data_IF_836696148084
#
_entry.id   IF_836696148084
#
_cell.length_a   1.000
_cell.length_b   1.000
_cell.length_c   1.000
_cell.angle_alpha   90.00
_cell.angle_beta   90.00
_cell.angle_gamma   90.00
#
_symmetry.space_group_name_H-M   'P 1'
#
loop_
_entity.id
_entity.type
_entity.pdbx_description
1 polymer ?
#
# COMPACT_ATOMS: atom_id res chain seq x y z
N UNK A 1 7.56 -12.59 -6.65
CA UNK A 1 7.45 -12.54 -5.81
C UNK A 1 7.47 -13.52 -4.24
N UNK A 2 7.65 -13.09 -3.33
CA UNK A 2 7.23 -13.99 -2.04
C UNK A 2 5.64 -13.73 -1.48
N UNK A 3 5.20 -15.00 -1.91
CA UNK A 3 3.80 -14.95 -1.26
C UNK A 3 4.21 -15.19 -0.01
N UNK A 4 3.86 -14.52 1.07
CA UNK A 4 3.83 -14.95 2.55
C UNK A 4 2.10 -15.46 2.94
N UNK A 5 1.91 -15.96 4.03
CA UNK A 5 0.66 -16.04 4.59
C UNK A 5 -0.41 -15.01 5.01
N UNK A 6 0.39 -13.90 5.54
CA UNK A 6 -0.07 -12.41 5.64
C UNK A 6 0.13 -11.36 4.59
N UNK A 7 1.02 -11.07 3.73
CA UNK A 7 1.87 -10.80 2.68
C UNK A 7 2.46 -10.94 1.68
N UNK A 8 3.05 -10.15 1.02
CA UNK A 8 3.83 -10.21 -0.01
C UNK A 8 5.31 -9.71 -0.16
N UNK A 9 6.05 -10.40 0.09
CA UNK A 9 7.56 -9.89 -0.20
C UNK A 9 8.11 -9.77 -1.39
N UNK A 10 9.32 -8.89 -1.32
CA UNK A 10 10.06 -8.86 -2.53
C UNK A 10 11.35 -10.07 -2.25
N UNK A 11 11.27 -10.44 -4.03
CA UNK A 11 11.88 -12.16 -4.09
C UNK A 11 13.43 -11.56 -4.19
N UNK A 12 14.03 -10.12 -4.42
CA UNK A 12 15.11 -9.68 -4.66
C UNK A 12 15.01 -9.46 -2.99
N UNK A 13 15.16 -9.46 -1.59
CA UNK A 13 15.30 -9.34 -0.33
C UNK A 13 16.89 -9.41 -0.51
N UNK A 14 17.60 -10.78 -1.10
CA UNK A 14 18.89 -10.45 -1.12
C UNK A 14 19.40 -9.18 -1.98
N UNK A 15 18.97 -8.77 -3.11
CA UNK A 15 19.53 -7.64 -3.55
C UNK A 15 18.74 -5.88 -2.82
N UNK A 16 18.72 -6.24 -1.88
CA UNK A 16 18.45 -5.05 -0.90
C UNK A 16 17.07 -4.81 -0.85
N UNK A 17 15.89 -6.12 -1.51
CA UNK A 17 14.90 -5.54 -1.74
C UNK A 17 13.58 -5.76 -0.33
N UNK A 18 13.55 -5.14 0.97
CA UNK A 18 13.47 -5.54 2.03
C UNK A 18 11.89 -5.29 2.34
N UNK A 19 11.57 -4.63 1.41
CA UNK A 19 9.68 -4.16 1.87
C UNK A 19 8.87 -5.70 1.70
N UNK A 20 7.93 -5.49 2.46
CA UNK A 20 6.82 -6.28 2.88
C UNK A 20 4.94 -5.49 2.65
N UNK A 21 4.84 -6.02 1.47
CA UNK A 21 3.32 -5.58 0.92
C UNK A 21 2.10 -6.43 1.93
N UNK A 22 1.55 -6.10 2.97
CA UNK A 22 0.96 -6.41 3.55
C UNK A 22 -0.76 -6.88 2.90
N UNK A 23 -1.38 -8.37 2.54
CA UNK A 23 -2.67 -8.29 2.10
C UNK A 23 -3.67 -7.28 2.94
N UNK A 24 -3.47 -7.36 4.44
CA UNK A 24 -4.50 -6.14 4.71
C UNK A 24 -3.71 -4.95 5.26
N UNK A 25 -4.39 -3.88 4.97
CA UNK A 25 -3.84 -2.73 5.42
C UNK A 25 -4.85 -1.58 5.55
N UNK A 26 -4.68 -0.88 6.67
CA UNK A 26 -5.74 -0.23 7.28
C UNK A 26 -6.77 -0.53 7.12
N UNK A 27 -7.36 -1.69 7.41
CA UNK A 27 -8.26 -2.51 8.14
C UNK A 27 -9.11 -2.69 7.07
N UNK A 28 -8.59 -2.99 5.54
CA UNK A 28 -9.05 -3.40 4.29
C UNK A 28 -7.83 -4.51 3.42
N UNK A 29 -8.33 -5.11 2.45
CA UNK A 29 -7.93 -6.06 1.66
C UNK A 29 -7.50 -5.54 0.83
N UNK A 30 -6.12 -5.43 0.20
CA UNK A 30 -5.84 -4.78 -0.88
C UNK A 30 -6.08 -6.40 -1.89
N UNK A 31 -6.50 -4.91 -3.26
CA UNK A 31 -6.83 -6.67 -4.44
C UNK A 31 -5.22 -6.86 -5.39
N UNK A 32 -5.06 -7.88 -5.23
CA UNK A 32 -3.84 -8.48 -6.24
C UNK A 32 -3.51 -7.72 -7.15
N UNK A 33 -4.12 -6.89 -7.91
CA UNK A 33 -4.02 -5.79 -8.86
C UNK A 33 -3.27 -4.86 -7.97
N UNK A 34 -3.74 -3.96 -6.93
CA UNK A 34 -2.71 -3.33 -6.44
C UNK A 34 -1.24 -3.70 -6.29
N UNK A 35 -1.24 -4.88 -4.99
CA UNK A 35 -0.13 -5.91 -5.16
C UNK A 35 0.98 -5.76 -6.57
N UNK A 36 -0.15 -6.28 -7.25
CA UNK A 36 1.06 -6.20 -8.74
C UNK A 36 1.94 -5.02 -9.20
N UNK A 37 0.38 -3.90 -8.91
CA UNK A 37 0.97 -2.26 -9.10
C UNK A 37 2.60 -2.39 -8.22
N UNK A 38 2.35 -2.39 -6.97
CA UNK A 38 3.68 -1.97 -6.15
C UNK A 38 4.82 -2.49 -6.35
N UNK A 39 4.27 -4.60 -6.62
CA UNK A 39 5.63 -4.97 -7.01
C UNK A 39 6.18 -4.63 -8.55
N UNK A 40 5.59 -3.77 -9.50
CA UNK A 40 6.21 -3.11 -10.64
C UNK A 40 6.79 -1.70 -10.65
N UNK A 41 7.02 -1.72 -8.93
CA UNK A 41 7.54 -0.08 -8.67
C UNK A 41 6.29 1.16 -8.92
N UNK A 42 5.42 0.93 -9.37
CA UNK A 42 4.17 1.85 -9.33
C UNK A 42 3.17 1.92 -8.49
N UNK A 43 2.96 3.08 -8.09
CA UNK A 43 1.52 3.77 -7.28
C UNK A 43 0.03 3.03 -7.58
N UNK A 44 -0.23 2.35 -6.18
CA UNK A 44 -1.77 2.10 -6.78
C UNK A 44 -2.63 2.82 -7.23
N UNK A 45 -3.47 2.37 -7.77
CA UNK A 45 -4.86 3.02 -7.92
C UNK A 45 -5.33 3.59 -6.72
N UNK A 46 -6.28 4.21 -6.33
CA UNK A 46 -7.01 5.15 -5.14
C UNK A 46 -7.96 4.04 -4.68
N UNK A 47 -7.64 3.90 -3.47
CA UNK A 47 -8.64 2.39 -2.69
C UNK A 47 -9.14 3.25 -2.01
N UNK A 48 -10.55 3.08 -2.17
CA UNK A 48 -11.70 3.99 -1.26
C UNK A 48 -12.48 2.70 0.21
N UNK A 49 -12.34 3.06 0.86
CA UNK A 49 -12.77 2.17 2.07
C UNK A 49 -11.24 2.25 3.42
N UNK A 50 -10.36 2.76 3.23
CA UNK A 50 -9.81 3.10 4.67
C UNK A 50 -10.53 3.57 5.59
N UNK A 51 -10.49 2.72 7.07
CA UNK A 51 -11.19 3.34 7.90
C UNK A 51 -9.54 3.86 8.70
N UNK A 52 -9.83 4.75 8.92
CA UNK A 52 -9.28 6.00 9.93
C UNK A 52 -9.61 5.30 11.40
N UNK A 53 -8.68 5.74 12.46
CA UNK A 53 -9.61 5.64 13.39
C UNK A 53 -10.31 6.56 14.16
N UNK A 54 -10.70 7.40 13.84
CA UNK A 54 -11.93 8.45 13.75
C UNK A 54 -13.19 7.77 12.82
N UNK A 55 -12.81 6.30 12.74
CA UNK A 55 -13.87 5.71 11.96
C UNK A 55 -14.44 6.52 10.42
N UNK A 56 -13.77 7.63 10.02
CA UNK A 56 -14.11 7.89 8.76
C UNK A 56 -13.47 7.34 7.42
N UNK A 57 -14.10 6.91 5.93
CA UNK A 57 -13.64 6.37 5.37
C UNK A 57 -12.64 7.06 4.35
N UNK A 58 -11.81 6.84 3.90
CA UNK A 58 -10.95 7.73 3.35
C UNK A 58 -10.74 7.05 2.14
N UNK A 59 -10.48 7.53 1.03
CA UNK A 59 -9.43 6.97 -0.41
C UNK A 59 -8.22 7.49 0.23
N UNK A 60 -7.52 6.35 -0.19
CA UNK A 60 -5.97 6.61 -0.19
C UNK A 60 -4.90 5.68 -1.23
N UNK A 61 -3.76 5.91 -1.69
CA UNK A 61 -3.22 5.20 -2.82
C UNK A 61 -2.01 4.54 -2.04
N UNK A 62 -1.58 3.88 -2.17
CA UNK A 62 -0.32 2.75 -1.57
C UNK A 62 0.16 3.06 -2.34
N UNK A 63 1.78 3.64 -2.08
CA UNK A 63 3.18 3.65 -2.89
C UNK A 63 4.00 2.85 -2.24
N UNK A 64 5.09 2.34 -2.76
CA UNK A 64 6.50 2.60 -2.00
C UNK A 64 7.41 3.68 -1.85
N UNK A 65 7.68 2.84 -0.31
CA UNK A 65 8.52 4.21 -0.34
C UNK A 65 10.25 4.19 -1.23
N UNK A 66 10.58 5.52 -1.06
CA UNK A 66 11.90 5.32 -1.72
C UNK A 66 12.99 4.64 -0.98
N UNK A 67 13.04 4.39 0.21
CA UNK A 67 13.70 3.82 0.40
C UNK A 67 13.83 2.11 0.75
N UNK A 68 13.01 1.88 -0.34
CA UNK A 68 12.22 0.06 0.01
C UNK A 68 12.53 -0.74 1.28
N UNK A 69 12.02 0.33 2.35
CA UNK A 69 11.65 -0.38 3.41
C UNK A 69 10.48 -0.83 3.88
N UNK A 70 9.54 -0.35 2.77
CA UNK A 70 8.39 -0.94 3.17
C UNK A 70 7.12 0.22 2.29
N UNK A 71 5.72 -0.56 2.65
CA UNK A 71 4.88 0.37 1.53
C UNK A 71 4.36 1.61 1.99
N UNK A 72 3.80 2.77 1.60
CA UNK A 72 2.95 4.23 2.60
C UNK A 72 1.85 4.29 1.95
N UNK A 73 1.08 4.74 2.63
CA UNK A 73 -0.35 4.90 2.93
C UNK A 73 -0.29 6.72 2.25
N UNK A 74 -0.57 7.49 0.94
CA UNK A 74 -0.82 8.45 0.50
C UNK A 74 -2.46 9.03 0.57
N UNK A 75 -2.52 9.38 1.66
CA UNK A 75 -4.51 9.91 1.99
C UNK A 75 -4.79 10.56 0.54
N UNK A 76 -5.67 10.16 -0.16
CA UNK A 76 -6.16 10.98 -1.14
C UNK A 76 -7.38 11.57 -0.57
N UNK A 77 -7.14 12.55 0.26
CA UNK A 77 -8.23 13.43 0.62
C UNK A 77 -9.23 14.52 -0.32
N UNK A 78 -10.10 13.56 -0.90
CA UNK A 78 -11.07 14.63 -1.57
C UNK A 78 -11.77 15.60 -0.62
N UNK A 79 -10.94 15.92 0.42
CA UNK A 79 -10.98 17.19 1.40
C UNK A 79 -9.89 18.14 0.67
N UNK A 80 -10.11 19.11 -0.13
CA UNK A 80 -9.26 20.03 -0.60
C UNK A 80 -9.62 21.04 0.60
N UNK A 81 -9.00 21.18 1.97
CA UNK A 81 -8.60 21.94 2.48
C UNK A 81 -7.97 23.00 1.99
N UNK A 82 -7.95 23.62 0.79
CA UNK A 82 -8.25 25.08 0.78
C UNK A 82 -8.13 26.00 2.23
N UNK A 83 -7.18 26.35 2.97
CA UNK A 83 -7.47 27.45 3.72
C UNK A 83 -6.25 28.25 3.56
#
# INVERSE_FOLDING_TARGET
MIEGNRGYGCNRFKEGCNYVIWKEFCGKKLPETAVKMLMQGKTTRVLKGFKLDDGTIVSARVAMKEDKSGIELLVVDDNLEEK
#
